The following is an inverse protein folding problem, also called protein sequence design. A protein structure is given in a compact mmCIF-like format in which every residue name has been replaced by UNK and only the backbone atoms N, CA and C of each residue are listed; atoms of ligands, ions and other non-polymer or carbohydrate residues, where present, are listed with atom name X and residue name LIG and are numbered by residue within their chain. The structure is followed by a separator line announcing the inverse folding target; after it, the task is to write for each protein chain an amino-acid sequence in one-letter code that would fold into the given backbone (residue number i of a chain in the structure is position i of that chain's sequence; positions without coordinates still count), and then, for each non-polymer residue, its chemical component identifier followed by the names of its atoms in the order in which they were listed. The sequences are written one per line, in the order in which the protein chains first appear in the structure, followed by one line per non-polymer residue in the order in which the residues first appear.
data_IF_360740196327
#
_entry.id   IF_360740196327
#
_cell.length_a   1.000
_cell.length_b   1.000
_cell.length_c   1.000
_cell.angle_alpha   90.00
_cell.angle_beta   90.00
_cell.angle_gamma   90.00
#
_symmetry.space_group_name_H-M   'P 1'
#
loop_
_entity.id
_entity.type
_entity.pdbx_description
1 polymer ?
#
# COMPACT_ATOMS: atom_id res chain seq x y z
N UNK A 1 21.07 -28.59 -27.71
CA UNK A 1 21.38 -27.76 -26.76
C UNK A 1 20.91 -28.75 -25.65
N UNK A 2 21.60 -29.78 -24.53
CA UNK A 2 20.90 -30.42 -23.53
C UNK A 2 20.18 -29.44 -22.68
N UNK A 3 18.86 -29.74 -22.76
CA UNK A 3 18.11 -29.06 -21.07
C UNK A 3 18.52 -29.36 -19.87
N UNK A 4 19.49 -28.75 -19.04
CA UNK A 4 19.72 -28.38 -17.96
C UNK A 4 18.98 -29.28 -16.28
N UNK A 5 19.32 -30.38 -15.97
CA UNK A 5 18.16 -31.16 -15.12
C UNK A 5 18.08 -29.83 -14.40
N UNK A 6 17.11 -30.39 -13.06
CA UNK A 6 16.40 -29.19 -12.46
C UNK A 6 17.52 -29.56 -10.46
N UNK A 7 18.15 -30.76 -11.45
CA UNK A 7 19.13 -31.12 -9.83
C UNK A 7 20.73 -30.61 -10.45
N UNK A 8 21.04 -29.95 -11.48
CA UNK A 8 21.74 -29.45 -11.87
C UNK A 8 21.63 -27.69 -11.72
N UNK A 9 20.46 -27.08 -12.08
CA UNK A 9 19.86 -25.83 -12.20
C UNK A 9 20.07 -25.42 -10.73
N UNK A 10 19.62 -25.83 -9.22
CA UNK A 10 20.00 -25.72 -8.16
C UNK A 10 21.55 -26.43 -7.75
N UNK A 11 22.13 -27.30 -8.12
CA UNK A 11 23.57 -27.02 -7.87
C UNK A 11 24.30 -25.97 -7.93
N UNK A 12 23.79 -25.63 -9.11
CA UNK A 12 24.46 -24.47 -9.89
C UNK A 12 24.22 -23.06 -8.80
N UNK A 13 23.10 -22.85 -8.52
CA UNK A 13 22.30 -21.90 -7.58
C UNK A 13 23.03 -22.04 -6.29
N UNK A 14 23.33 -22.79 -5.86
CA UNK A 14 24.49 -22.93 -4.71
C UNK A 14 25.86 -23.21 -4.81
N UNK A 15 27.01 -22.89 -5.75
CA UNK A 15 27.89 -22.56 -6.35
C UNK A 15 28.09 -20.96 -6.79
N UNK A 16 26.86 -20.41 -6.82
CA UNK A 16 26.72 -18.79 -7.48
C UNK A 16 27.45 -18.04 -5.66
N UNK A 17 28.39 -17.06 -6.31
CA UNK A 17 28.68 -16.30 -5.23
C UNK A 17 27.53 -15.66 -4.90
N UNK A 18 27.33 -15.12 -3.37
CA UNK A 18 26.35 -14.44 -2.97
C UNK A 18 26.30 -13.39 -2.85
N UNK A 19 25.06 -12.81 -3.98
CA UNK A 19 24.85 -11.45 -4.68
C UNK A 19 23.94 -10.82 -3.47
N UNK A 20 25.08 -10.00 -2.83
CA UNK A 20 23.77 -8.88 -1.74
C UNK A 20 22.82 -8.33 -2.65
N UNK A 21 21.67 -8.42 -2.48
CA UNK A 21 20.77 -7.85 -3.26
C UNK A 21 21.22 -6.51 -2.65
N UNK A 22 20.98 -5.32 -3.32
CA UNK A 22 21.20 -4.32 -2.75
C UNK A 22 19.46 -3.65 -2.55
N UNK A 23 19.76 -3.26 -1.16
CA UNK A 23 18.46 -2.51 -0.27
C UNK A 23 17.50 -1.84 -1.44
N UNK A 24 16.57 -2.03 -1.62
CA UNK A 24 15.58 -0.69 -2.59
C UNK A 24 14.93 -0.19 -1.66
N UNK A 25 14.45 1.06 -1.96
CA UNK A 25 14.03 2.27 -0.93
C UNK A 25 12.52 1.50 -0.73
N UNK A 26 11.69 0.40 -1.26
CA UNK A 26 10.70 -0.40 -0.77
C UNK A 26 10.89 -1.14 0.10
N UNK A 27 12.10 -1.85 0.19
CA UNK A 27 12.15 -2.85 0.93
C UNK A 27 12.78 -2.00 2.49
N UNK A 28 13.37 -0.77 2.37
CA UNK A 28 13.72 -0.03 3.41
C UNK A 28 12.15 0.20 4.42
N UNK A 29 11.22 0.93 3.34
CA UNK A 29 10.07 1.10 3.27
C UNK A 29 9.16 -0.09 4.59
N UNK A 30 9.33 -0.99 3.92
CA UNK A 30 8.87 -2.32 4.30
C UNK A 30 9.09 -2.43 5.34
N UNK A 31 10.48 -2.58 5.61
CA UNK A 31 10.98 -3.11 7.17
C UNK A 31 11.09 -1.90 7.81
N UNK A 32 10.68 -0.91 8.00
CA UNK A 32 10.24 0.58 8.76
C UNK A 32 8.95 0.23 8.87
N UNK A 33 7.51 0.14 8.71
CA UNK A 33 6.30 -0.15 8.51
C UNK A 33 5.76 -1.51 9.20
N UNK A 34 6.75 -2.57 8.88
CA UNK A 34 6.84 -3.88 9.99
C UNK A 34 7.10 -3.57 11.21
N UNK A 35 8.07 -2.91 11.44
CA UNK A 35 8.67 -2.39 13.18
C UNK A 35 7.68 -1.90 13.89
N UNK A 36 7.36 -1.05 12.93
CA UNK A 36 6.08 0.22 13.16
C UNK A 36 4.68 -0.03 13.90
N UNK A 37 4.23 -1.28 12.89
CA UNK A 37 3.03 -1.47 13.03
C UNK A 37 2.82 -2.87 14.21
N UNK A 38 3.72 -3.55 14.24
CA UNK A 38 4.11 -4.39 15.66
C UNK A 38 4.42 -3.53 16.85
N UNK A 39 4.74 -2.41 17.06
CA UNK A 39 4.98 -1.70 18.07
C UNK A 39 3.14 -0.70 18.27
N UNK A 40 2.79 -0.25 17.44
CA UNK A 40 1.61 0.07 17.44
C UNK A 40 0.08 -0.98 17.22
N UNK A 41 0.37 -2.06 16.97
CA UNK A 41 -0.79 -2.72 16.66
C UNK A 41 -1.49 -2.45 15.38
N UNK A 42 -1.26 -1.87 14.37
CA UNK A 42 -1.35 -1.19 13.28
C UNK A 42 -1.92 -3.14 12.34
N UNK A 43 -1.34 -3.70 12.61
CA UNK A 43 -1.09 -5.24 11.52
C UNK A 43 -1.99 -6.26 12.36
N UNK A 44 -2.44 -5.65 13.45
CA UNK A 44 -3.64 -6.36 13.90
C UNK A 44 -4.17 -7.48 12.47
N UNK A 45 -4.23 -8.58 12.74
CA UNK A 45 -4.74 -9.99 11.52
C UNK A 45 -6.25 -9.58 12.07
N UNK A 46 -6.65 -9.58 12.90
CA UNK A 46 -7.89 -9.73 13.61
C UNK A 46 -8.85 -9.22 13.13
N UNK A 47 -10.33 -9.92 12.76
CA UNK A 47 -11.20 -9.67 11.17
C UNK A 47 -11.23 -9.67 10.17
N UNK A 48 -12.03 -9.51 9.66
CA UNK A 48 -12.27 -9.59 8.25
C UNK A 48 -11.88 -8.67 7.39
N UNK A 49 -11.16 -8.70 6.24
CA UNK A 49 -10.74 -8.20 5.24
C UNK A 49 -11.91 -7.17 4.55
N UNK A 50 -11.87 -6.41 4.90
CA UNK A 50 -12.85 -5.03 3.95
C UNK A 50 -12.91 -4.05 2.98
N UNK A 51 -13.25 -4.01 1.94
CA UNK A 51 -12.46 -3.21 0.79
C UNK A 51 -12.83 -1.83 0.82
N UNK A 52 -12.00 -0.59 1.21
CA UNK A 52 -11.99 0.54 1.10
C UNK A 52 -11.19 1.44 0.14
N UNK A 53 -12.13 2.67 -0.31
CA UNK A 53 -11.62 3.73 -1.56
C UNK A 53 -11.02 4.86 -0.37
N UNK A 54 -9.89 5.07 -1.10
CA UNK A 54 -9.20 6.45 -0.15
C UNK A 54 -8.71 7.47 -1.50
N UNK A 55 -9.28 8.23 -1.20
CA UNK A 55 -9.10 10.00 -1.82
C UNK A 55 -8.64 10.82 -1.53
N UNK A 56 -7.23 11.46 -1.84
CA UNK A 56 -6.91 12.94 -0.78
C UNK A 56 -6.50 13.99 -1.87
N UNK A 57 -6.74 15.07 -1.27
CA UNK A 57 -6.12 16.62 -1.65
C UNK A 57 -4.81 16.43 -1.39
N UNK A 58 -3.65 17.05 -2.16
CA UNK A 58 -2.46 17.67 -1.94
C UNK A 58 -2.13 19.08 -1.93
N UNK A 59 -1.82 19.50 -0.69
CA UNK A 59 -1.50 20.95 -0.46
C UNK A 59 -1.08 21.58 -1.78
N UNK A 60 -1.55 22.99 -2.43
CA UNK A 60 -0.83 23.67 -3.06
C UNK A 60 0.88 23.84 -3.03
N UNK A 61 1.04 23.60 -4.18
CA UNK A 61 2.99 23.94 -4.31
C UNK A 61 3.34 23.17 -3.79
N UNK A 62 2.82 21.82 -3.46
CA UNK A 62 3.75 20.40 -2.45
C UNK A 62 4.19 19.72 -3.85
N UNK A 63 5.57 19.43 -3.38
CA UNK A 63 6.34 17.95 -3.89
C UNK A 63 5.76 16.78 -3.70
N UNK A 64 4.35 16.72 -4.06
CA UNK A 64 3.67 15.16 -3.68
C UNK A 64 4.63 14.07 -4.13
N UNK A 65 5.05 13.17 -3.56
CA UNK A 65 5.36 12.20 -3.82
C UNK A 65 4.36 10.86 -4.01
N UNK A 66 4.00 10.57 -5.46
CA UNK A 66 2.63 10.05 -5.14
C UNK A 66 2.81 8.22 -5.69
N UNK A 67 4.36 7.96 -5.76
CA UNK A 67 4.74 6.93 -5.76
C UNK A 67 5.15 6.34 -4.18
N UNK A 68 5.78 7.49 -3.35
CA UNK A 68 5.97 6.93 -2.18
C UNK A 68 4.72 6.67 -1.37
N UNK A 69 3.90 7.82 -1.67
CA UNK A 69 2.56 7.37 -1.13
C UNK A 69 1.79 5.87 -1.48
N UNK A 70 1.79 5.57 -2.49
CA UNK A 70 0.92 4.33 -2.94
C UNK A 70 1.82 3.06 -2.49
N UNK A 71 3.18 3.41 -2.80
CA UNK A 71 3.88 2.23 -1.74
C UNK A 71 3.61 2.19 -0.52
N UNK A 72 3.11 3.66 0.32
CA UNK A 72 2.59 2.98 1.82
C UNK A 72 2.01 2.49 1.99
N UNK A 73 0.18 2.48 0.85
CA UNK A 73 -0.62 2.07 1.01
C UNK A 73 -0.12 0.20 0.37
N UNK A 74 0.55 0.41 -0.63
CA UNK A 74 1.00 -1.25 -0.62
C UNK A 74 1.41 -2.13 0.66
N UNK A 75 2.26 -1.56 1.36
CA UNK A 75 3.12 -2.29 2.48
C UNK A 75 1.50 -2.12 3.49
N UNK A 76 1.12 -0.99 4.08
CA UNK A 76 0.07 -1.27 5.14
C UNK A 76 -0.68 -2.20 4.64
N UNK A 77 -1.87 -2.58 3.11
CA UNK A 77 -2.28 -3.83 2.87
C UNK A 77 -1.28 -5.26 3.12
N UNK A 78 -0.45 -5.46 2.26
CA UNK A 78 0.41 -6.96 2.79
C UNK A 78 0.41 -6.49 3.74
N UNK A 79 0.87 -6.11 4.94
CA UNK A 79 0.69 -5.96 6.31
C UNK A 79 0.00 -6.87 7.06
N UNK A 80 -1.44 -6.38 6.45
CA UNK A 80 -2.82 -7.16 7.07
C UNK A 80 -3.38 -8.50 6.22
N UNK A 81 -2.25 -8.38 5.44
CA UNK A 81 -2.89 -9.90 4.28
C UNK A 81 -3.60 -9.51 3.44
N UNK A 82 -3.77 -8.54 2.84
CA UNK A 82 -4.31 -7.84 1.66
C UNK A 82 -3.34 -8.09 0.56
N UNK A 83 -4.04 -7.83 -0.81
CA UNK A 83 -3.39 -8.15 -1.86
C UNK A 83 -2.48 -6.70 -2.57
N UNK A 84 -2.65 -6.11 -2.10
CA UNK A 84 -1.80 -4.48 -2.65
C UNK A 84 -3.01 -3.17 -2.97
N UNK A 85 -2.87 -2.39 -3.67
CA UNK A 85 -4.16 -1.12 -3.87
C UNK A 85 -4.34 -1.51 -5.70
N UNK A 86 -5.69 -1.29 -5.91
CA UNK A 86 -6.11 -0.80 -7.18
C UNK A 86 -6.15 0.67 -7.27
N UNK A 87 -6.03 1.50 -8.68
CA UNK A 87 -6.26 2.68 -9.07
C UNK A 87 -6.82 2.97 -10.11
N UNK A 88 -8.66 2.25 -9.48
CA UNK A 88 -9.49 2.62 -10.40
C UNK A 88 -9.63 4.37 -11.57
N UNK A 89 -9.08 5.48 -10.41
CA UNK A 89 -9.17 6.68 -10.99
C UNK A 89 -7.62 7.36 -10.78
N UNK A 90 -6.92 8.44 -11.32
CA UNK A 90 -5.66 9.16 -10.78
C UNK A 90 -6.10 9.22 -9.49
N UNK A 91 -7.21 10.19 -8.40
CA UNK A 91 -6.75 10.25 -7.35
C UNK A 91 -7.70 9.59 -6.13
N UNK A 92 -7.96 8.57 -6.45
CA UNK A 92 -8.93 7.16 -6.06
C UNK A 92 -7.90 5.73 -5.79
N UNK A 93 -7.58 5.57 -4.67
CA UNK A 93 -7.06 4.23 -4.45
C UNK A 93 -8.22 3.32 -3.33
N UNK A 94 -7.70 1.84 -4.28
CA UNK A 94 -8.72 1.09 -3.30
C UNK A 94 -7.44 -0.42 -2.89
N UNK A 95 -8.03 -0.46 -1.40
CA UNK A 95 -7.41 -1.56 -0.84
C UNK A 95 -7.84 -1.78 0.43
N UNK A 96 -7.59 -3.16 0.71
CA UNK A 96 -8.14 -3.99 1.79
C UNK A 96 -7.50 -3.42 3.10
N UNK A 97 -8.63 -3.94 4.10
CA UNK A 97 -7.86 -3.48 5.74
C UNK A 97 -8.59 -4.40 6.52
N UNK A 98 -8.52 -4.56 7.34
CA UNK A 98 -8.97 -5.11 8.70
C UNK A 98 -10.32 -4.65 9.68
N UNK A 99 -9.48 -3.20 9.89
CA UNK A 99 -10.07 -2.22 10.88
C UNK A 99 -11.12 -1.97 10.22
N UNK A 100 -11.85 -0.98 11.21
CA UNK A 100 -12.62 0.41 10.70
C UNK A 100 -12.11 1.40 9.93
N UNK A 101 -12.79 2.79 9.01
CA UNK A 101 -12.55 3.73 7.97
C UNK A 101 -11.33 4.44 9.28
N UNK A 102 -12.04 4.55 10.29
CA UNK A 102 -11.25 5.91 11.34
C UNK A 102 -9.35 5.17 11.40
N UNK A 103 -9.41 3.57 11.99
CA UNK A 103 -8.51 3.02 11.97
C UNK A 103 -7.48 3.23 10.51
N UNK A 104 -7.79 2.87 10.00
CA UNK A 104 -7.37 3.00 8.35
C UNK A 104 -6.15 4.43 7.96
N UNK A 105 -7.58 5.62 8.45
CA UNK A 105 -6.88 6.54 8.05
C UNK A 105 -5.81 7.23 9.03
N UNK A 106 -5.85 6.67 10.17
CA UNK A 106 -5.03 7.52 11.65
C UNK A 106 -3.86 6.37 11.17
N UNK A 107 -3.80 4.88 10.46
CA UNK A 107 -2.57 4.85 10.60
C UNK A 107 -1.96 5.42 9.12
N UNK A 108 -2.48 5.46 7.68
CA UNK A 108 -2.05 6.33 6.68
C UNK A 108 -1.78 7.58 6.95
N UNK A 109 -2.41 8.42 7.96
CA UNK A 109 -1.92 9.35 8.77
C UNK A 109 -0.37 9.72 9.43
N UNK A 110 -0.18 8.46 10.49
CA UNK A 110 0.77 8.07 10.68
C UNK A 110 2.27 8.14 10.11
N UNK A 111 2.11 7.00 8.97
CA UNK A 111 3.22 6.82 8.35
C UNK A 111 3.31 8.32 7.29
N UNK A 112 2.29 9.21 6.80
CA UNK A 112 2.40 9.98 5.95
C UNK A 112 3.15 11.50 6.66
N UNK A 113 3.25 11.25 7.94
CA UNK A 113 3.50 12.46 8.80
C UNK A 113 5.15 11.97 8.91
N UNK A 114 6.09 11.19 8.77
CA UNK A 114 7.23 10.87 8.52
C UNK A 114 7.84 11.17 7.36
N UNK A 115 7.53 11.42 6.20
CA UNK A 115 7.76 11.61 5.01
C UNK A 115 7.09 13.37 4.44
N UNK A 116 8.00 14.38 4.33
CA UNK A 116 8.00 15.86 4.29
C UNK A 116 7.44 15.97 2.63
N UNK A 117 7.82 15.15 1.95
CA UNK A 117 6.70 15.59 0.79
C UNK A 117 5.64 14.34 0.28
N UNK A 118 5.06 14.01 1.53
CA UNK A 118 3.67 13.47 1.57
C UNK A 118 2.35 14.42 2.86
N UNK A 119 2.68 16.14 2.29
CA UNK A 119 1.72 16.80 2.44
C UNK A 119 0.47 17.38 1.86
N UNK A 120 -0.51 15.96 2.81
CA UNK A 120 -1.84 15.85 2.17
C UNK A 120 -2.71 17.23 3.45
N UNK A 121 -3.29 17.80 2.42
CA UNK A 121 -4.24 19.09 2.99
C UNK A 121 -5.38 18.53 3.40
N UNK A 122 -6.07 16.84 2.82
CA UNK A 122 -7.51 16.27 2.89
C UNK A 122 -7.14 14.98 2.76
N UNK A 123 -7.83 14.09 3.39
CA UNK A 123 -8.19 12.60 3.24
C UNK A 123 -9.12 12.25 3.48
N UNK A 124 -9.53 11.32 2.66
CA UNK A 124 -11.04 10.62 3.11
C UNK A 124 -10.88 9.35 2.55
N UNK A 125 -11.65 8.27 3.87
CA UNK A 125 -11.81 7.05 3.73
C UNK A 125 -12.83 6.31 3.59
N UNK A 126 -13.51 5.40 2.63
CA UNK A 126 -14.69 5.44 2.29
C UNK A 126 -15.08 3.31 2.42
N UNK A 127 -16.37 3.32 3.09
CA UNK A 127 -16.86 1.78 2.61
C UNK A 127 -17.26 1.75 1.57
N UNK A 128 -16.29 0.70 0.82
CA UNK A 128 -16.67 0.29 -0.08
C UNK A 128 -17.48 -1.61 0.36
N UNK A 129 -18.95 -1.34 -0.21
CA UNK A 129 -20.41 -2.42 0.11
C UNK A 129 -20.52 -3.55 -1.03
N UNK A 130 -19.72 -4.44 -1.50
CA UNK A 130 -19.41 -5.10 -2.29
C UNK A 130 -21.14 -5.42 -2.62
N UNK A 131 -22.22 -5.06 -2.30
CA UNK A 131 -24.04 -5.60 -2.28
C UNK A 131 -24.38 -4.62 -3.32
N UNK A 132 -23.77 -3.57 -3.65
CA UNK A 132 -24.02 -2.71 -4.52
C UNK A 132 -23.02 -2.07 -5.91
N UNK A 133 -23.64 -2.86 -6.47
CA UNK A 133 -22.32 -2.74 -7.97
C UNK A 133 -22.70 -0.98 -8.10
N UNK A 134 -21.12 -0.48 -8.89
CA UNK A 134 -20.29 0.56 -8.40
C UNK A 134 -21.66 1.43 -10.27
N UNK A 135 -22.08 2.30 -10.02
CA UNK A 135 -22.47 2.89 -11.02
C UNK A 135 -21.31 4.47 -10.29
N UNK A 136 -20.11 4.55 -11.09
CA UNK A 136 -18.84 6.06 -10.98
C UNK A 136 -20.40 6.75 -11.50
N UNK A 137 -21.03 7.91 -10.70
CA UNK A 137 -21.79 8.90 -11.15
C UNK A 137 -21.08 9.79 -11.78
N UNK A 138 -21.16 9.64 -13.16
CA UNK A 138 -21.06 11.09 -14.02
C UNK A 138 -21.28 12.12 -13.36
N UNK A 139 -20.08 12.90 -12.90
CA UNK A 139 -20.39 14.07 -12.81
C UNK A 139 -21.39 15.36 -12.74
N UNK A 140 -21.67 15.90 -11.52
CA UNK A 140 -21.84 17.16 -11.88
C UNK A 140 -21.28 18.07 -10.89
N UNK A 141 -20.27 18.71 -11.03
CA UNK A 141 -19.76 20.05 -10.53
C UNK A 141 -20.46 21.16 -10.82
N UNK A 142 -21.48 21.73 -10.26
CA UNK A 142 -21.99 23.38 -10.78
C UNK A 142 -20.75 24.15 -9.83
N UNK A 143 -20.10 25.07 -10.83
CA UNK A 143 -19.88 25.97 -10.61
C UNK A 143 -19.99 26.95 -9.43
#
# INVERSE_FOLDING_TARGET
MARKSIFQERLYALEMPYRTKKRTRADELRDFISETAEARGFEDQRGKLKRYMITFDKKKNSTFDYWLFDEILVQICHGVGGSGIEKPMHQLRMMEYRKDARHLLATIRYYCKQYPNLDLQRMLVMVVDDNHGYRLAKGIYRS
#
